data_IF_802332487184
#
_entry.id   IF_802332487184
#
_cell.length_a   1.000
_cell.length_b   1.000
_cell.length_c   1.000
_cell.angle_alpha   90.00
_cell.angle_beta   90.00
_cell.angle_gamma   90.00
#
_symmetry.space_group_name_H-M   'P 1'
#
loop_
_entity.id
_entity.type
_entity.pdbx_description
1 polymer ?
#
# COMPACT_ATOMS: atom_id res chain seq x y z
N UNK A 1 -5.82 9.37 -13.38
CA UNK A 1 -5.76 8.91 -12.72
C UNK A 1 -5.16 10.39 -11.39
N UNK A 2 -5.80 10.61 -10.15
CA UNK A 2 -6.15 11.35 -8.88
C UNK A 2 -5.41 12.58 -9.22
N UNK A 3 -4.16 12.62 -9.69
CA UNK A 3 -2.66 13.51 -9.03
C UNK A 3 -2.40 13.47 -7.72
N UNK A 4 -2.42 12.21 -7.15
CA UNK A 4 -2.47 11.96 -5.93
C UNK A 4 -0.53 11.67 -5.77
N UNK A 5 0.05 12.96 -4.97
CA UNK A 5 1.45 12.79 -4.75
C UNK A 5 1.70 11.70 -4.40
N UNK A 6 2.77 10.72 -5.29
CA UNK A 6 3.01 9.59 -5.19
C UNK A 6 4.49 9.51 -5.05
N UNK A 7 5.20 8.09 -4.57
CA UNK A 7 6.81 7.64 -4.46
C UNK A 7 7.25 6.36 -4.97
N UNK A 8 6.64 5.64 -4.55
CA UNK A 8 6.71 4.30 -4.86
C UNK A 8 5.81 3.72 -5.95
N UNK A 9 6.37 2.98 -7.07
CA UNK A 9 5.31 2.39 -7.83
C UNK A 9 5.75 1.39 -8.18
N UNK A 10 4.90 -0.15 -7.68
CA UNK A 10 5.20 -1.63 -7.51
C UNK A 10 4.79 -2.51 -8.68
N UNK A 11 5.22 -2.70 -9.92
CA UNK A 11 4.43 -3.92 -10.97
C UNK A 11 4.23 -5.53 -10.39
N UNK A 12 3.58 -5.62 -10.59
CA UNK A 12 3.05 -7.37 -10.62
C UNK A 12 2.14 -7.81 -11.36
N UNK A 13 2.15 -8.47 -12.57
CA UNK A 13 1.74 -8.71 -14.32
C UNK A 13 0.52 -7.75 -14.48
N UNK A 14 -0.05 -7.82 -14.62
CA UNK A 14 -1.31 -6.92 -14.77
C UNK A 14 -1.54 -6.09 -14.11
N UNK A 15 -0.89 -5.69 -12.50
CA UNK A 15 -1.47 -4.55 -11.48
C UNK A 15 -0.27 -3.64 -11.15
N UNK A 16 -0.69 -2.87 -10.99
CA UNK A 16 -0.03 -1.55 -10.23
C UNK A 16 -0.53 -0.81 -9.09
N UNK A 17 0.41 -1.07 -8.12
CA UNK A 17 0.59 -0.29 -6.12
C UNK A 17 1.32 0.71 -6.45
N UNK A 18 0.21 2.17 -6.06
CA UNK A 18 1.24 3.52 -5.42
C UNK A 18 1.10 3.80 -4.62
N UNK A 19 2.18 3.93 -3.75
CA UNK A 19 2.35 4.84 -2.58
C UNK A 19 2.33 5.77 -3.04
N UNK A 20 1.55 6.69 -2.06
CA UNK A 20 1.03 8.16 -1.69
C UNK A 20 2.07 8.89 -0.55
N UNK A 21 2.51 10.16 -0.63
CA UNK A 21 2.90 11.24 0.17
C UNK A 21 1.35 11.87 1.01
N UNK A 22 1.57 12.54 2.21
CA UNK A 22 0.24 12.95 2.68
C UNK A 22 -0.40 13.78 1.46
N UNK A 23 -2.09 13.80 2.10
CA UNK A 23 -2.91 14.59 1.47
C UNK A 23 -4.26 14.24 1.53
N UNK A 24 -5.34 14.79 0.98
CA UNK A 24 -6.66 14.20 1.25
C UNK A 24 -7.32 14.41 -0.05
N UNK A 25 -7.79 14.10 -0.98
CA UNK A 25 -8.68 14.12 -2.41
C UNK A 25 -9.66 13.30 -2.42
N UNK A 26 -10.91 13.60 -3.13
CA UNK A 26 -11.42 13.05 -3.91
C UNK A 26 -11.14 11.61 -4.48
N UNK A 27 -12.16 10.20 -3.43
CA UNK A 27 -12.10 8.82 -4.53
C UNK A 27 -12.48 8.72 -5.16
N UNK A 28 -12.46 8.43 -7.14
CA UNK A 28 -13.71 8.30 -7.85
C UNK A 28 -14.69 7.23 -7.90
N UNK A 29 -13.94 6.06 -6.73
CA UNK A 29 -14.86 4.80 -6.63
C UNK A 29 -15.96 5.15 -5.97
N UNK A 30 -15.61 5.74 -4.50
CA UNK A 30 -16.81 6.26 -3.72
C UNK A 30 -17.29 7.52 -3.21
N UNK A 31 -16.61 8.38 -4.32
CA UNK A 31 -17.30 10.24 -4.43
C UNK A 31 -16.73 11.11 -2.99
N UNK A 32 -16.06 10.25 -2.20
CA UNK A 32 -15.83 10.95 -1.15
C UNK A 32 -14.34 11.31 -1.32
N UNK A 33 -14.29 12.20 0.33
CA UNK A 33 -12.46 12.48 0.21
C UNK A 33 -12.05 11.64 0.75
N UNK A 34 -10.84 11.49 0.85
CA UNK A 34 -10.05 10.18 1.32
C UNK A 34 -8.51 11.05 1.97
N UNK A 35 -7.94 10.45 2.68
CA UNK A 35 -6.45 10.67 2.68
C UNK A 35 -5.77 9.66 2.05
N UNK A 36 -4.59 10.43 1.33
CA UNK A 36 -3.53 9.34 0.49
C UNK A 36 -3.29 8.22 1.48
N UNK A 37 -2.88 7.07 0.52
CA UNK A 37 -2.36 6.02 1.53
C UNK A 37 -1.56 5.40 0.05
N UNK A 38 -2.79 4.22 -0.11
CA UNK A 38 -1.95 3.56 -1.34
C UNK A 38 -3.31 3.05 -2.69
N UNK A 39 -2.74 3.17 -3.62
CA UNK A 39 -3.93 2.97 -5.36
C UNK A 39 -3.55 2.19 -5.53
N UNK A 40 -4.44 1.16 -5.93
CA UNK A 40 -4.33 -0.39 -6.96
C UNK A 40 -5.29 -0.49 -7.63
N UNK A 41 -4.62 -0.21 -9.30
CA UNK A 41 -4.95 -0.18 -10.43
C UNK A 41 -4.94 -1.75 -11.10
N UNK A 42 -5.82 -2.08 -11.60
CA UNK A 42 -5.31 -2.62 -13.39
C UNK A 42 -4.72 -2.00 -14.16
N UNK A 43 -3.81 -3.13 -14.85
CA UNK A 43 -2.99 -2.04 -15.97
C UNK A 43 -3.29 -3.24 -16.84
N UNK A 44 -3.56 -4.28 -16.78
CA UNK A 44 -4.23 -5.31 -17.87
C UNK A 44 -4.34 -4.66 -19.61
N UNK A 45 -4.79 -3.64 -19.96
CA UNK A 45 -4.80 -2.42 -20.79
C UNK A 45 -3.78 -1.36 -20.13
N UNK A 46 -2.70 -1.03 -20.60
CA UNK A 46 -1.70 -0.49 -20.08
C UNK A 46 -1.94 1.34 -20.86
N UNK A 47 -2.74 1.24 -21.84
CA UNK A 47 -3.04 2.40 -22.90
C UNK A 47 -4.60 2.86 -22.12
N UNK A 48 -4.94 1.94 -20.92
CA UNK A 48 -6.63 2.51 -20.26
C UNK A 48 -6.65 1.96 -18.90
N UNK A 49 -5.27 2.02 -17.60
CA UNK A 49 -5.40 1.91 -16.18
C UNK A 49 -6.53 2.02 -15.62
N UNK A 50 -7.29 0.88 -15.24
CA UNK A 50 -8.13 1.54 -14.03
C UNK A 50 -8.07 1.44 -13.10
N UNK A 51 -8.69 2.28 -11.67
CA UNK A 51 -8.46 2.07 -10.24
C UNK A 51 -8.99 1.36 -10.04
N UNK A 52 -9.04 0.41 -9.17
CA UNK A 52 -9.87 -1.15 -8.48
C UNK A 52 -9.68 -0.81 -7.17
N UNK A 53 -9.34 -0.47 -6.34
CA UNK A 53 -9.13 0.15 -4.95
C UNK A 53 -8.30 1.33 -4.70
N UNK A 54 -8.73 2.28 -3.35
CA UNK A 54 -8.04 3.24 -2.95
C UNK A 54 -7.64 2.62 -1.05
N UNK A 55 -6.64 2.44 -0.57
CA UNK A 55 -6.60 1.90 0.77
C UNK A 55 -6.25 3.41 1.45
N UNK A 56 -7.40 4.31 2.16
CA UNK A 56 -6.80 5.15 2.95
C UNK A 56 -5.51 5.17 4.01
N UNK A 57 -4.62 6.16 4.21
CA UNK A 57 -3.90 5.99 5.68
C UNK A 57 -4.40 6.82 5.98
N UNK A 58 -3.93 6.89 7.61
CA UNK A 58 -4.19 7.89 8.70
C UNK A 58 -4.26 9.00 8.34
N UNK A 59 -5.28 10.51 8.94
CA UNK A 59 -4.83 12.19 8.90
C UNK A 59 -3.32 12.25 8.40
N UNK A 60 -2.79 12.82 7.73
CA UNK A 60 -1.43 13.51 7.59
C UNK A 60 -0.36 12.18 7.40
N UNK A 61 -0.66 10.78 6.91
CA UNK A 61 0.09 9.33 7.26
C UNK A 61 0.82 9.57 5.52
N UNK A 62 2.11 9.17 5.75
CA UNK A 62 3.26 9.05 4.87
C UNK A 62 2.89 7.45 4.35
N UNK A 63 2.21 6.99 3.11
CA UNK A 63 1.80 5.55 2.42
C UNK A 63 2.39 5.23 1.44
N UNK A 64 3.75 6.06 1.08
CA UNK A 64 4.72 5.78 0.11
C UNK A 64 5.71 5.25 -0.48
N UNK A 65 5.63 4.25 0.27
CA UNK A 65 6.67 3.10 0.06
C UNK A 65 5.70 1.56 -0.01
N UNK A 66 5.45 0.57 -0.86
CA UNK A 66 4.59 -0.47 -1.42
C UNK A 66 5.33 -1.00 -2.00
N UNK A 67 5.13 -2.21 -1.30
CA UNK A 67 5.67 -3.41 -1.71
C UNK A 67 4.71 -5.02 -2.04
N UNK A 68 4.16 -6.04 -2.73
CA UNK A 68 3.52 -7.13 -2.98
C UNK A 68 4.12 -8.37 -3.44
N UNK A 69 3.87 -9.15 -2.26
CA UNK A 69 4.43 -10.38 -2.21
C UNK A 69 3.20 -11.49 -2.74
N UNK A 70 3.37 -12.66 -3.80
CA UNK A 70 3.11 -14.08 -3.61
C UNK A 70 3.08 -14.64 -2.63
N UNK A 71 2.42 -15.16 -1.24
CA UNK A 71 2.84 -15.86 -0.73
C UNK A 71 2.97 -17.67 -1.12
N UNK A 72 4.16 -18.22 -1.31
CA UNK A 72 3.84 -19.53 -1.67
C UNK A 72 3.13 -20.71 -0.77
N UNK A 73 3.57 -20.40 0.65
CA UNK A 73 2.55 -20.86 1.71
C UNK A 73 1.19 -21.06 2.04
N UNK A 74 0.24 -20.39 1.24
CA UNK A 74 -1.13 -20.35 0.84
C UNK A 74 -1.44 -19.85 -0.14
N UNK A 75 -0.81 -19.16 -1.09
CA UNK A 75 -1.24 -18.97 -2.37
C UNK A 75 -1.60 -17.67 -2.57
N UNK A 76 -1.86 -16.67 -1.34
CA UNK A 76 -2.72 -15.57 -1.23
C UNK A 76 -1.52 -14.35 -1.61
N UNK A 77 -2.11 -13.02 -1.77
CA UNK A 77 -1.10 -12.13 -2.02
C UNK A 77 -1.29 -10.83 -1.11
N UNK A 78 -0.18 -10.79 -0.40
CA UNK A 78 0.06 -9.40 0.19
C UNK A 78 0.83 -8.12 -0.05
N UNK A 79 0.10 -7.42 0.09
CA UNK A 79 0.18 -5.89 -0.09
C UNK A 79 1.51 -5.24 1.15
N UNK A 80 2.66 -5.00 1.10
CA UNK A 80 2.89 -4.62 2.31
C UNK A 80 3.26 -2.70 2.25
N UNK A 81 3.19 -1.95 3.02
CA UNK A 81 2.98 -0.54 3.03
C UNK A 81 3.44 0.10 4.19
N UNK A 82 4.42 1.24 4.24
CA UNK A 82 4.92 1.80 5.34
C UNK A 82 3.55 2.82 5.55
N UNK A 83 3.25 2.96 7.25
CA UNK A 83 2.16 3.64 7.67
C UNK A 83 3.16 5.02 8.09
N UNK A 84 3.15 6.18 8.29
CA UNK A 84 4.11 7.22 8.84
C UNK A 84 3.07 8.54 9.67
N UNK A 85 2.78 8.67 10.68
CA UNK A 85 2.47 10.24 10.95
C UNK A 85 3.40 11.03 11.88
N UNK A 86 3.28 12.04 12.58
CA UNK A 86 4.00 11.90 13.52
C UNK A 86 3.82 11.59 14.45
N UNK A 87 2.87 10.83 15.17
CA UNK A 87 3.22 10.24 16.30
C UNK A 87 2.91 8.35 15.91
N UNK A 88 2.58 7.89 15.07
CA UNK A 88 2.68 6.28 14.81
C UNK A 88 3.88 5.92 13.56
N UNK A 89 4.31 4.85 13.72
CA UNK A 89 4.96 4.42 12.74
C UNK A 89 5.14 3.22 12.34
N UNK A 90 5.15 2.30 11.71
CA UNK A 90 4.55 0.88 11.21
C UNK A 90 4.54 0.69 9.44
N UNK A 91 4.96 -0.72 9.66
CA UNK A 91 4.62 -1.54 8.22
C UNK A 91 3.04 -2.13 9.10
N UNK A 92 2.77 -1.41 7.64
CA UNK A 92 1.05 -2.06 7.05
C UNK A 92 0.54 -3.68 6.30
N UNK A 93 0.26 -4.66 6.73
CA UNK A 93 0.18 -5.75 5.50
C UNK A 93 -1.31 -5.71 5.44
N UNK A 94 -1.70 -6.13 4.06
CA UNK A 94 -2.95 -6.56 3.73
C UNK A 94 -2.85 -7.50 2.81
N UNK A 95 -4.06 -8.56 3.07
CA UNK A 95 -4.65 -9.15 2.19
C UNK A 95 -5.16 -8.72 1.17
N UNK A 96 -4.73 -8.78 -0.37
CA UNK A 96 -5.29 -8.20 -1.68
C UNK A 96 -5.32 -9.61 -2.63
N UNK A 97 -5.67 -10.86 -2.12
CA UNK A 97 -6.02 -11.65 -2.92
C UNK A 97 -7.34 -11.83 -3.45
N UNK A 98 -8.45 -10.56 -3.27
CA UNK A 98 -9.34 -9.58 -4.12
C UNK A 98 -8.86 -8.14 -3.42
N UNK A 99 -8.34 -7.64 -4.67
CA UNK A 99 -7.34 -6.47 -4.92
C UNK A 99 -8.81 -5.49 -4.81
N UNK A 100 -10.01 -6.03 -5.12
CA UNK A 100 -11.34 -4.31 -5.01
C UNK A 100 -11.63 -4.49 -3.29
N UNK A 101 -11.29 -5.48 -2.42
CA UNK A 101 -11.68 -5.53 -1.73
C UNK A 101 -10.37 -5.89 0.07
N UNK A 102 -9.21 -5.49 -0.34
CA UNK A 102 -8.37 -4.98 0.81
C UNK A 102 -8.45 -5.42 2.19
N UNK A 103 -7.97 -6.27 2.59
CA UNK A 103 -8.12 -6.70 4.05
C UNK A 103 -6.86 -6.54 4.71
N UNK A 104 -6.30 -5.47 5.95
CA UNK A 104 -5.67 -5.16 7.12
C UNK A 104 -5.59 -6.60 7.58
N UNK A 105 -4.44 -7.27 7.29
CA UNK A 105 -4.55 -8.38 8.95
C UNK A 105 -3.08 -8.06 9.56
N UNK A 106 -1.79 -7.52 9.16
CA UNK A 106 -1.67 -6.70 10.53
C UNK A 106 -0.95 -5.81 10.28
N UNK A 107 -0.10 -4.60 11.49
CA UNK A 107 0.25 -3.52 11.77
C UNK A 107 1.36 -3.41 12.83
N UNK A 108 2.63 -3.98 11.54
CA UNK A 108 3.83 -4.06 12.26
C UNK A 108 4.54 -2.70 13.07
N UNK A 109 4.19 -2.34 14.34
CA UNK A 109 4.87 -0.98 14.81
C UNK A 109 5.94 -1.15 15.80
N UNK A 110 6.44 -2.41 16.48
CA UNK A 110 7.93 -2.78 16.97
C UNK A 110 8.85 -3.88 16.30
N UNK A 111 10.09 -3.83 16.80
CA UNK A 111 10.79 -4.93 16.40
C UNK A 111 11.13 -5.67 17.62
N UNK A 112 11.95 -6.30 17.65
CA UNK A 112 12.43 -7.40 19.21
C UNK A 112 13.29 -6.18 19.70
N UNK A 113 13.94 -5.52 19.12
CA UNK A 113 14.24 -4.14 19.94
C UNK A 113 13.91 -2.92 20.08
N UNK A 114 12.70 -3.18 20.23
CA UNK A 114 11.56 -1.99 20.79
C UNK A 114 10.76 -1.04 19.95
N UNK A 115 10.23 -0.29 19.74
CA UNK A 115 9.03 0.45 18.89
C UNK A 115 9.56 1.22 17.75
N UNK A 116 9.21 0.79 16.45
CA UNK A 116 9.72 1.51 15.75
C UNK A 116 10.16 3.30 15.53
N UNK A 117 11.08 3.63 15.05
CA UNK A 117 11.55 5.09 15.43
C UNK A 117 11.41 5.64 13.86
N UNK A 118 11.47 5.15 12.93
CA UNK A 118 10.98 4.91 11.28
C UNK A 118 10.92 4.15 10.55
N UNK A 119 9.47 4.18 9.72
CA UNK A 119 9.05 3.32 8.95
C UNK A 119 9.23 3.55 7.58
N UNK A 120 10.24 3.61 6.71
CA UNK A 120 11.08 4.34 5.76
C UNK A 120 10.39 3.58 4.63
N UNK A 121 11.18 2.91 4.13
CA UNK A 121 11.14 2.08 2.99
C UNK A 121 11.89 0.61 3.44
N UNK A 122 10.98 -0.28 2.88
CA UNK A 122 11.51 -1.95 2.64
C UNK A 122 11.93 -2.62 2.01
N UNK A 123 12.79 -3.56 1.39
CA UNK A 123 12.63 -4.59 0.40
C UNK A 123 11.93 -5.72 1.10
N UNK A 124 11.35 -6.85 0.54
CA UNK A 124 11.18 -8.22 0.71
C UNK A 124 10.87 -8.74 -0.74
N UNK A 125 12.18 -9.53 -0.27
CA UNK A 125 11.88 -10.87 -1.20
C UNK A 125 11.00 -12.07 -0.98
N UNK A 126 10.54 -12.53 -1.93
CA UNK A 126 9.41 -13.96 -1.63
C UNK A 126 10.41 -15.01 -1.89
N UNK A 127 12.04 -15.18 -1.72
CA UNK A 127 12.79 -16.06 -1.93
C UNK A 127 13.10 -16.26 -0.51
N UNK A 128 13.48 -15.63 -0.15
CA UNK A 128 14.17 -15.47 1.45
C UNK A 128 13.60 -14.53 2.41
N UNK A 129 12.49 -13.91 2.58
CA UNK A 129 11.83 -13.07 3.38
C UNK A 129 12.44 -12.09 4.06
N UNK A 130 13.56 -11.49 3.18
CA UNK A 130 14.34 -10.23 3.60
C UNK A 130 13.81 -9.27 2.95
#
# INVERSE_FOLDING_TARGET
MQGRESLQVTLQGDWCYVGHLPGCLPNPLTGIAEHNGTSILDVSNPANPSLIAHIPGAPQANCRAVQVINNPHDGKRYLARNHETASARSFQIFDISDRAHPVKVADVASTPAGPMNLAHKGWWDESSGL
#
